data_IF_270374078360
#
_entry.id   IF_270374078360
#
_cell.length_a   1.000
_cell.length_b   1.000
_cell.length_c   1.000
_cell.angle_alpha   90.00
_cell.angle_beta   90.00
_cell.angle_gamma   90.00
#
_symmetry.space_group_name_H-M   'P 1'
#
loop_
_entity.id
_entity.type
_entity.pdbx_description
1 polymer ?
#
# COMPACT_ATOMS: atom_id res chain seq x y z
N UNK A 1 -8.10 -2.02 20.63
CA UNK A 1 -9.09 -1.39 19.70
C UNK A 1 -10.48 -1.94 19.36
N UNK A 2 -11.35 -1.82 19.74
CA UNK A 2 -12.67 -2.25 19.26
C UNK A 2 -12.82 -1.91 18.19
N UNK A 3 -13.59 -2.26 17.08
CA UNK A 3 -14.24 -2.27 15.68
C UNK A 3 -15.34 -2.71 15.81
N UNK A 4 -16.18 -1.62 15.42
CA UNK A 4 -17.90 -2.15 14.79
C UNK A 4 -18.00 -3.11 13.91
N UNK A 5 -18.37 -4.15 13.54
CA UNK A 5 -18.96 -5.22 12.86
C UNK A 5 -20.13 -6.17 12.91
N UNK A 6 -20.99 -6.28 11.65
CA UNK A 6 -21.89 -7.64 11.87
C UNK A 6 -21.29 -8.55 11.58
N UNK A 7 -22.46 -9.69 12.02
CA UNK A 7 -22.02 -10.83 12.35
C UNK A 7 -23.10 -11.88 11.22
N UNK A 8 -23.39 -12.57 11.10
CA UNK A 8 -24.08 -13.87 10.78
C UNK A 8 -23.97 -15.20 10.77
N UNK A 9 -24.81 -15.72 10.96
CA UNK A 9 -24.51 -17.60 11.54
C UNK A 9 -25.30 -18.31 10.04
N UNK A 10 -24.35 -18.55 8.91
CA UNK A 10 -24.77 -19.90 8.06
C UNK A 10 -24.84 -21.11 8.80
N UNK A 11 -26.43 -21.33 8.42
CA UNK A 11 -26.30 -23.22 9.12
C UNK A 11 -25.09 -24.16 8.19
N UNK A 12 -24.99 -25.24 9.23
CA UNK A 12 -24.23 -26.17 8.58
C UNK A 12 -25.06 -27.18 8.27
N UNK A 13 -24.94 -28.50 6.83
CA UNK A 13 -25.27 -29.48 6.87
C UNK A 13 -25.56 -30.41 7.85
N UNK A 14 -26.94 -31.37 8.24
CA UNK A 14 -26.74 -32.46 9.16
C UNK A 14 -25.34 -32.96 9.47
N UNK A 15 -25.03 -32.94 10.57
CA UNK A 15 -23.44 -33.18 10.87
C UNK A 15 -22.35 -32.26 10.80
N UNK A 16 -22.87 -31.21 10.37
CA UNK A 16 -21.53 -30.14 10.31
C UNK A 16 -21.98 -28.85 11.08
N UNK A 17 -20.75 -28.18 11.74
CA UNK A 17 -21.15 -27.33 12.66
C UNK A 17 -21.59 -25.94 11.78
N UNK A 18 -22.28 -25.13 12.18
CA UNK A 18 -22.78 -23.64 12.07
C UNK A 18 -21.32 -22.87 11.66
N UNK A 19 -21.49 -22.46 10.63
CA UNK A 19 -20.74 -21.40 10.31
C UNK A 19 -20.97 -19.61 10.82
N UNK A 20 -19.84 -18.91 11.41
CA UNK A 20 -19.91 -17.91 12.25
C UNK A 20 -19.07 -16.94 11.26
N UNK A 21 -19.43 -15.96 10.46
CA UNK A 21 -19.09 -15.15 9.68
C UNK A 21 -19.44 -13.88 9.95
N UNK A 22 -18.81 -12.88 10.32
CA UNK A 22 -18.78 -11.11 10.07
C UNK A 22 -17.78 -10.12 9.36
N UNK A 23 -18.40 -9.23 8.83
CA UNK A 23 -17.82 -8.20 8.50
C UNK A 23 -17.54 -7.16 9.07
N UNK A 24 -16.56 -6.50 8.58
CA UNK A 24 -16.00 -4.88 9.37
C UNK A 24 -16.91 -3.76 8.90
N UNK A 25 -17.57 -3.05 9.40
CA UNK A 25 -17.89 -1.55 9.14
C UNK A 25 -16.81 -0.70 8.54
N UNK A 26 -17.01 -0.23 7.31
CA UNK A 26 -16.01 1.04 7.35
C UNK A 26 -16.70 2.60 7.21
N UNK A 27 -16.38 3.63 7.55
CA UNK A 27 -16.89 4.88 7.53
C UNK A 27 -16.18 5.69 6.33
N UNK A 28 -16.32 6.52 5.86
CA UNK A 28 -14.67 7.30 5.40
C UNK A 28 -13.69 7.73 6.13
N UNK A 29 -12.77 7.95 6.01
CA UNK A 29 -11.08 8.37 6.74
C UNK A 29 -11.15 10.00 7.24
N UNK A 30 -10.94 9.95 8.69
CA UNK A 30 -10.62 11.19 9.05
C UNK A 30 -9.32 11.73 8.47
N UNK A 31 -9.13 13.14 8.85
CA UNK A 31 -7.87 14.16 8.27
C UNK A 31 -6.60 13.12 8.45
N UNK A 32 -6.83 12.49 9.79
CA UNK A 32 -5.42 11.94 10.02
C UNK A 32 -4.86 10.70 8.95
N UNK A 33 -6.09 10.08 8.25
CA UNK A 33 -6.16 8.87 8.06
C UNK A 33 -5.89 8.56 6.23
N UNK A 34 -6.55 10.43 5.84
CA UNK A 34 -6.67 10.23 4.55
C UNK A 34 -5.80 10.21 3.63
N UNK A 35 -4.40 10.53 3.90
CA UNK A 35 -3.40 10.32 3.27
C UNK A 35 -3.12 9.27 2.84
N UNK A 36 -2.78 8.15 3.68
CA UNK A 36 -3.39 6.43 3.35
C UNK A 36 -4.23 6.04 2.78
N UNK A 37 -5.46 6.24 2.56
CA UNK A 37 -6.60 5.71 2.63
C UNK A 37 -7.72 6.68 2.78
N UNK A 38 -8.89 6.26 2.04
CA UNK A 38 -10.13 7.50 1.41
C UNK A 38 -11.29 6.33 2.33
N UNK A 39 -10.56 5.40 3.22
CA UNK A 39 -11.91 4.41 3.85
C UNK A 39 -10.27 4.45 5.45
N UNK A 40 -11.71 4.28 6.48
CA UNK A 40 -11.37 3.62 7.87
C UNK A 40 -12.55 2.55 8.40
N UNK A 41 -12.20 1.79 9.42
CA UNK A 41 -12.79 1.16 10.10
C UNK A 41 -13.96 1.78 11.15
N UNK A 42 -15.10 2.16 11.57
CA UNK A 42 -15.77 1.95 12.49
C UNK A 42 -15.10 1.89 14.00
N UNK A 43 -14.50 2.75 14.39
CA UNK A 43 -13.68 2.46 15.99
C UNK A 43 -14.51 2.76 17.24
N UNK A 44 -14.63 2.09 18.33
CA UNK A 44 -15.90 2.47 19.24
C UNK A 44 -14.73 2.71 20.43
N UNK A 45 -14.50 3.90 20.85
CA UNK A 45 -13.33 4.44 21.49
C UNK A 45 -14.08 4.12 23.35
N UNK A 46 -15.27 4.60 23.55
CA UNK A 46 -15.95 4.68 24.51
C UNK A 46 -16.47 2.94 25.11
N UNK A 47 -16.36 3.02 26.55
CA UNK A 47 -17.11 1.74 27.34
C UNK A 47 -18.71 2.07 26.58
N UNK A 48 -19.30 3.43 26.81
CA UNK A 48 -20.58 3.30 26.51
C UNK A 48 -20.93 3.35 24.54
N UNK A 49 -19.93 3.90 24.26
CA UNK A 49 -20.12 3.23 22.28
C UNK A 49 -20.28 1.82 22.38
N UNK A 50 -19.60 1.09 22.82
CA UNK A 50 -19.27 -0.51 22.52
C UNK A 50 -20.96 -0.87 23.33
N UNK A 51 -21.81 -0.60 24.30
CA UNK A 51 -22.68 -1.04 25.26
C UNK A 51 -23.48 -0.52 24.05
N UNK A 52 -23.79 0.64 23.54
CA UNK A 52 -24.72 0.95 22.44
C UNK A 52 -24.86 0.49 20.98
N UNK A 53 -23.33 -0.26 20.46
CA UNK A 53 -23.43 -1.11 19.79
C UNK A 53 -23.71 -2.43 19.89
N UNK A 54 -23.22 -3.16 20.78
CA UNK A 54 -23.92 -4.22 20.98
C UNK A 54 -24.62 -4.77 22.01
N UNK A 55 -25.47 -3.62 22.96
CA UNK A 55 -26.86 -4.31 23.97
C UNK A 55 -28.01 -2.62 23.39
N UNK A 56 -27.69 -2.51 22.11
CA UNK A 56 -28.59 -1.39 22.12
C UNK A 56 -30.05 -1.95 21.26
N UNK A 57 -31.47 -1.75 22.50
CA UNK A 57 -32.42 -2.07 21.84
C UNK A 57 -32.96 -0.72 20.83
N UNK A 58 -32.07 0.24 20.30
CA UNK A 58 -32.80 1.25 19.63
C UNK A 58 -31.47 1.26 18.68
N UNK A 59 -31.91 0.87 17.23
CA UNK A 59 -30.42 0.89 16.42
C UNK A 59 -29.89 2.26 16.26
N UNK A 60 -30.84 3.31 16.05
CA UNK A 60 -29.93 4.72 16.13
C UNK A 60 -29.03 4.97 17.17
N UNK A 61 -28.88 4.30 18.39
CA UNK A 61 -27.73 4.49 19.39
C UNK A 61 -26.49 3.67 18.43
N UNK A 62 -26.59 2.39 17.78
CA UNK A 62 -25.50 1.67 17.24
C UNK A 62 -25.24 2.50 16.41
N UNK A 63 -26.32 2.81 15.48
CA UNK A 63 -26.06 4.20 14.50
C UNK A 63 -25.14 5.34 14.24
N UNK A 64 -25.34 5.74 15.89
CA UNK A 64 -24.69 6.96 16.27
C UNK A 64 -22.98 6.83 16.61
N UNK A 65 -22.75 5.65 16.90
CA UNK A 65 -21.58 5.19 17.00
C UNK A 65 -20.73 5.40 15.34
N UNK A 66 -21.14 4.72 14.62
CA UNK A 66 -20.33 4.50 13.27
C UNK A 66 -19.77 5.87 12.86
N UNK A 67 -18.69 6.77 13.25
CA UNK A 67 -18.27 7.76 12.68
C UNK A 67 -16.66 7.46 12.57
N UNK A 68 -16.10 8.13 11.66
CA UNK A 68 -14.52 8.80 12.13
C UNK A 68 -13.92 9.22 13.23
N UNK A 69 -12.64 8.50 13.49
CA UNK A 69 -12.42 8.55 14.38
C UNK A 69 -11.10 9.68 14.38
N UNK A 70 -10.79 10.42 15.08
CA UNK A 70 -9.14 11.32 14.48
C UNK A 70 -7.81 10.74 15.80
N UNK A 71 -8.11 10.26 16.80
CA UNK A 71 -7.31 10.12 17.65
C UNK A 71 -6.87 8.44 17.43
N UNK A 72 -5.99 8.49 16.50
CA UNK A 72 -5.38 7.23 15.30
C UNK A 72 -4.00 7.81 15.39
N UNK A 73 -2.89 7.05 15.88
CA UNK A 73 -1.35 6.81 15.40
C UNK A 73 -1.14 5.84 14.07
N UNK A 74 -0.29 5.83 13.43
CA UNK A 74 0.44 5.12 12.62
C UNK A 74 1.74 5.39 12.28
N UNK A 75 2.72 4.26 11.67
CA UNK A 75 3.65 4.64 11.51
C UNK A 75 4.13 3.30 10.10
N UNK A 76 5.08 3.59 9.42
CA UNK A 76 5.67 2.89 8.09
C UNK A 76 6.30 1.30 8.68
N UNK A 77 6.23 0.40 7.74
CA UNK A 77 6.16 -1.27 8.05
C UNK A 77 6.75 -1.55 6.72
N UNK A 78 7.78 -2.61 6.87
CA UNK A 78 7.76 -3.39 5.93
C UNK A 78 7.25 -3.92 4.89
N UNK A 79 7.69 -3.96 3.75
CA UNK A 79 6.55 -4.98 2.64
C UNK A 79 6.56 -6.52 3.26
N UNK A 80 6.97 -6.68 4.18
CA UNK A 80 6.92 -8.37 4.53
C UNK A 80 5.50 -8.41 4.86
N UNK A 81 4.70 -7.72 5.71
CA UNK A 81 3.45 -7.87 5.62
C UNK A 81 2.28 -8.31 4.31
N UNK A 82 2.66 -7.94 3.18
CA UNK A 82 2.12 -8.08 2.18
C UNK A 82 1.53 -9.39 1.77
N UNK A 83 2.51 -10.56 2.30
CA UNK A 83 2.22 -11.82 2.12
C UNK A 83 1.62 -12.23 3.54
N UNK A 84 0.19 -12.57 2.99
CA UNK A 84 -0.80 -13.66 4.57
C UNK A 84 -0.14 -14.62 4.98
N UNK A 85 0.75 -14.97 4.40
CA UNK A 85 1.56 -16.30 5.02
C UNK A 85 2.53 -15.57 6.02
N UNK A 86 3.03 -14.42 6.03
CA UNK A 86 3.82 -14.13 7.05
C UNK A 86 3.17 -13.78 8.11
N UNK A 87 3.27 -14.51 9.35
CA UNK A 87 2.84 -14.14 10.93
C UNK A 87 3.67 -14.31 11.60
N UNK A 88 4.49 -12.97 11.94
CA UNK A 88 6.25 -12.83 12.70
C UNK A 88 5.99 -11.57 12.99
N UNK A 89 6.91 -11.37 13.85
CA UNK A 89 6.80 -9.42 14.78
C UNK A 89 7.49 -8.63 13.55
N UNK A 90 7.70 -8.98 12.60
CA UNK A 90 8.30 -8.27 10.93
C UNK A 90 7.39 -7.21 10.72
N UNK A 91 6.09 -7.52 10.64
CA UNK A 91 5.02 -7.15 10.26
C UNK A 91 4.85 -6.15 10.74
N UNK A 92 5.19 -6.09 11.89
CA UNK A 92 4.51 -4.75 12.79
C UNK A 92 5.68 -3.66 12.96
N UNK A 93 6.64 -4.23 12.34
CA UNK A 93 8.28 -3.55 13.03
C UNK A 93 8.33 -1.99 12.07
N UNK A 94 8.73 -0.99 12.87
CA UNK A 94 8.91 -0.13 12.07
C UNK A 94 10.06 0.52 11.19
N UNK A 95 9.88 0.85 10.31
CA UNK A 95 10.89 1.02 9.02
C UNK A 95 11.17 2.51 9.17
N UNK A 96 12.85 2.38 9.01
CA UNK A 96 13.23 4.20 8.54
C UNK A 96 12.79 4.36 7.26
N UNK A 97 12.12 5.13 7.17
CA UNK A 97 11.97 6.01 5.81
C UNK A 97 13.15 6.89 5.32
N UNK A 98 13.93 5.90 5.15
CA UNK A 98 15.31 6.76 4.23
C UNK A 98 14.61 7.46 2.95
N UNK A 99 15.07 8.52 3.13
CA UNK A 99 14.97 10.00 1.79
C UNK A 99 15.83 9.31 0.83
N UNK A 100 15.23 8.42 0.03
CA UNK A 100 16.04 8.63 -1.54
C UNK A 100 16.36 9.91 -2.15
N UNK A 101 17.04 10.77 -1.80
CA UNK A 101 17.54 11.61 -2.75
C UNK A 101 17.95 11.04 -3.46
N UNK A 102 17.68 11.42 -5.14
CA UNK A 102 17.61 11.00 -6.46
C UNK A 102 19.46 10.89 -6.39
N UNK A 103 20.14 9.71 -6.78
CA UNK A 103 21.22 9.53 -7.27
C UNK A 103 21.12 10.83 -8.36
N UNK A 104 21.76 12.11 -8.22
CA UNK A 104 21.85 12.87 -9.08
C UNK A 104 23.40 12.27 -10.21
N UNK A 105 23.95 10.97 -9.94
CA UNK A 105 24.70 10.50 -10.96
C UNK A 105 23.57 9.54 -12.04
N UNK A 106 23.73 10.23 -13.25
CA UNK A 106 23.32 9.07 -14.47
C UNK A 106 23.00 7.76 -14.45
N UNK A 107 22.06 7.17 -14.00
CA UNK A 107 21.34 5.83 -14.75
C UNK A 107 21.67 5.58 -16.17
N UNK A 108 22.31 5.85 -16.90
CA UNK A 108 22.23 5.47 -18.24
C UNK A 108 21.21 4.81 -18.83
N UNK A 109 20.21 5.16 -19.40
CA UNK A 109 18.60 4.39 -19.68
C UNK A 109 19.10 3.38 -20.82
N UNK A 110 20.41 3.13 -20.90
CA UNK A 110 20.82 1.98 -22.37
C UNK A 110 20.77 0.19 -21.55
N UNK A 111 20.88 0.41 -20.16
CA UNK A 111 20.84 -0.81 -19.53
C UNK A 111 19.37 -2.22 -19.38
N UNK A 112 18.41 -1.22 -20.42
CA UNK A 112 16.97 -1.60 -20.10
C UNK A 112 16.34 -1.54 -21.47
N UNK A 113 16.84 -0.98 -22.55
CA UNK A 113 16.71 -1.25 -23.64
C UNK A 113 16.56 -2.66 -24.69
N UNK A 114 16.24 -3.40 -24.90
CA UNK A 114 16.68 -4.23 -25.92
C UNK A 114 16.90 -3.05 -27.54
N UNK A 115 17.51 -3.72 -28.41
CA UNK A 115 17.55 -2.89 -29.63
C UNK A 115 16.43 -3.36 -30.42
N UNK A 116 15.67 -2.32 -30.90
CA UNK A 116 14.45 -2.57 -32.18
C UNK A 116 15.41 -2.69 -33.09
N UNK A 117 14.88 -4.55 -34.01
CA UNK A 117 15.55 -4.87 -34.97
C UNK A 117 14.53 -4.20 -35.88
N UNK A 118 14.78 -3.29 -36.98
CA UNK A 118 13.41 -2.99 -38.47
C UNK A 118 14.76 -3.84 -39.32
N UNK A 119 13.62 -4.44 -40.23
CA UNK A 119 14.01 -4.60 -41.51
C UNK A 119 12.77 -4.90 -42.08
N UNK A 120 12.25 -4.18 -42.88
CA UNK A 120 11.18 -4.78 -44.20
C UNK A 120 12.24 -4.76 -45.50
N UNK A 121 11.41 -5.35 -46.08
CA UNK A 121 11.77 -5.27 -47.54
C UNK A 121 12.43 -7.02 -47.76
N UNK A 122 12.29 -7.01 -49.33
CA UNK A 122 11.49 -7.07 -50.95
C UNK A 122 11.50 -7.99 -51.86
N UNK A 123 10.45 -8.46 -52.56
CA UNK A 123 10.02 -9.03 -53.36
C UNK A 123 10.76 -10.08 -53.83
N UNK A 124 9.93 -11.43 -54.45
CA UNK A 124 9.90 -11.48 -56.06
C UNK A 124 9.04 -12.68 -56.79
N UNK A 125 9.04 -13.09 -57.75
CA UNK A 125 8.01 -13.48 -58.67
C UNK A 125 8.51 -15.08 -59.03
N UNK A 126 7.58 -16.29 -59.13
CA UNK A 126 7.52 -16.93 -59.99
C UNK A 126 6.63 -18.26 -60.61
N UNK A 127 5.91 -18.79 -61.41
CA UNK A 127 4.73 -19.55 -61.38
C UNK A 127 4.80 -20.88 -61.94
N UNK A 128 3.85 -21.72 -62.00
CA UNK A 128 3.03 -22.41 -62.75
C UNK A 128 3.34 -24.07 -62.43
N UNK A 129 1.68 -24.22 -62.67
CA UNK A 129 1.07 -25.64 -62.95
C UNK A 129 0.79 -26.96 -62.39
N UNK A 130 -0.13 -27.73 -62.51
CA UNK A 130 -0.61 -29.10 -62.85
C UNK A 130 -1.48 -29.86 -61.75
N UNK A 131 -2.32 -29.78 -61.39
CA UNK A 131 -3.37 -31.13 -61.11
C UNK A 131 -2.60 -32.36 -60.87
N UNK A 132 -3.72 -33.11 -59.77
CA UNK A 132 -4.50 -34.50 -59.64
C UNK A 132 -4.75 -35.09 -58.36
N UNK A 133 -6.03 -35.18 -58.09
CA UNK A 133 -6.40 -36.13 -57.01
C UNK A 133 -6.16 -37.01 -55.97
N UNK A 134 -6.64 -36.70 -54.48
CA UNK A 134 -7.30 -37.97 -53.92
C UNK A 134 -7.49 -37.37 -52.19
N UNK A 135 -8.54 -37.32 -51.79
CA UNK A 135 -8.86 -37.07 -50.24
C UNK A 135 -8.88 -38.03 -49.07
N UNK A 136 -9.51 -38.16 -48.02
CA UNK A 136 -9.19 -37.20 -46.93
C UNK A 136 -8.39 -37.12 -45.86
N UNK A 137 -8.98 -36.62 -44.63
CA UNK A 137 -7.90 -35.41 -44.07
C UNK A 137 -7.21 -35.91 -43.03
N UNK A 138 -6.05 -35.20 -42.99
CA UNK A 138 -4.97 -35.22 -42.03
C UNK A 138 -5.21 -33.91 -41.09
N UNK A 139 -5.62 -33.86 -39.87
CA UNK A 139 -6.02 -32.52 -39.02
C UNK A 139 -4.10 -32.50 -38.85
N UNK A 140 -3.64 -31.67 -39.53
CA UNK A 140 -2.35 -30.46 -39.26
C UNK A 140 -2.54 -29.74 -38.47
N UNK A 141 -2.23 -30.27 -36.89
CA UNK A 141 -2.13 -29.19 -35.85
C UNK A 141 -1.03 -27.80 -36.22
N UNK A 142 -1.22 -26.79 -36.78
CA UNK A 142 -1.13 -25.68 -36.95
C UNK A 142 -0.77 -25.10 -35.62
N UNK A 143 0.57 -24.84 -34.80
CA UNK A 143 0.57 -23.67 -33.59
C UNK A 143 -0.25 -22.51 -33.52
N UNK A 144 -0.75 -22.63 -32.30
CA UNK A 144 -1.61 -21.32 -32.68
C UNK A 144 -0.80 -20.36 -32.15
N UNK A 145 -1.51 -19.23 -32.81
CA UNK A 145 0.05 -18.08 -32.44
C UNK A 145 -0.29 -17.97 -30.92
N UNK A 146 0.55 -17.11 -30.09
CA UNK A 146 1.00 -16.90 -29.37
C UNK A 146 0.03 -15.37 -28.88
N UNK A 147 -0.70 -15.63 -28.02
CA UNK A 147 -1.71 -14.44 -26.99
C UNK A 147 -1.49 -13.33 -26.82
N UNK A 148 -1.51 -12.24 -27.91
CA UNK A 148 -0.91 -10.83 -27.94
C UNK A 148 -0.59 -10.26 -26.35
N UNK A 149 0.86 -9.89 -26.34
CA UNK A 149 1.08 -9.37 -24.95
C UNK A 149 0.73 -8.50 -24.46
N UNK A 150 0.03 -8.29 -23.25
CA UNK A 150 -0.42 -7.24 -22.66
C UNK A 150 -0.09 -5.97 -22.58
N UNK A 151 -0.48 -4.66 -22.97
CA UNK A 151 -0.16 -3.56 -23.16
C UNK A 151 0.70 -3.05 -22.19
N UNK A 152 1.62 -3.29 -21.53
CA UNK A 152 2.18 -2.62 -20.69
C UNK A 152 1.70 -1.09 -20.65
N UNK A 153 0.86 -1.02 -19.51
CA UNK A 153 0.28 0.47 -19.16
C UNK A 153 1.56 1.15 -18.07
N UNK A 154 2.23 2.17 -19.00
CA UNK A 154 3.26 3.03 -18.25
C UNK A 154 2.63 2.88 -16.56
N UNK A 155 2.90 3.10 -15.21
CA UNK A 155 2.79 3.40 -13.98
C UNK A 155 2.48 5.44 -14.60
N UNK A 156 1.64 5.73 -14.46
CA UNK A 156 1.51 7.31 -14.43
C UNK A 156 2.38 7.50 -13.42
N UNK A 157 2.78 9.07 -13.52
CA UNK A 157 4.10 9.60 -12.90
C UNK A 157 3.76 10.11 -11.28
N UNK A 158 4.23 9.54 -10.66
CA UNK A 158 4.49 9.44 -9.50
C UNK A 158 3.46 10.98 -8.51
N UNK A 159 1.93 11.17 -8.65
CA UNK A 159 1.33 11.91 -7.87
C UNK A 159 1.89 12.19 -6.63
N UNK A 160 2.26 13.81 -6.62
CA UNK A 160 2.30 14.15 -5.20
C UNK A 160 1.17 13.74 -4.71
N UNK A 161 0.94 12.79 -3.76
CA UNK A 161 -0.01 12.59 -3.07
C UNK A 161 0.33 12.50 -1.36
N UNK A 162 -0.71 12.39 -0.62
CA UNK A 162 -0.90 12.95 1.23
C UNK A 162 0.15 12.32 1.59
N UNK A 163 0.92 10.83 1.23
CA UNK A 163 1.98 10.36 2.03
C UNK A 163 3.09 11.42 1.88
N UNK A 164 3.49 11.80 0.34
CA UNK A 164 4.78 12.38 0.06
C UNK A 164 4.73 13.46 0.75
N UNK A 165 3.32 14.17 0.35
CA UNK A 165 3.83 15.44 1.48
C UNK A 165 3.70 15.31 2.39
N UNK A 166 3.17 14.29 3.78
CA UNK A 166 3.20 14.01 4.75
C UNK A 166 4.93 13.58 5.27
N UNK A 167 5.22 13.00 4.52
CA UNK A 167 7.23 12.88 4.51
C UNK A 167 7.75 13.51 4.82
N UNK A 168 6.97 14.63 4.02
CA UNK A 168 8.04 16.02 3.60
C UNK A 168 7.77 16.67 4.97
N UNK A 169 6.46 17.12 5.48
CA UNK A 169 6.18 17.91 6.35
C UNK A 169 6.33 16.98 7.71
N UNK A 170 6.75 15.95 8.00
CA UNK A 170 7.13 15.57 9.35
C UNK A 170 8.50 15.80 9.17
N UNK A 171 9.70 16.01 8.22
CA UNK A 171 10.81 16.39 8.24
C UNK A 171 11.02 17.70 8.51
N UNK A 172 10.31 18.52 7.96
CA UNK A 172 10.20 19.76 8.80
C UNK A 172 10.55 19.79 10.38
N UNK A 173 9.18 19.43 10.91
CA UNK A 173 8.93 19.39 12.54
C UNK A 173 10.04 18.60 13.02
N UNK A 174 10.79 17.77 12.48
CA UNK A 174 12.15 17.40 13.10
C UNK A 174 13.23 18.60 12.91
N UNK A 175 13.58 18.76 11.91
CA UNK A 175 14.60 19.88 11.97
C UNK A 175 14.37 21.24 12.53
N UNK A 176 13.05 21.51 12.68
CA UNK A 176 12.71 22.80 13.83
C UNK A 176 12.97 22.47 15.36
N UNK A 177 12.55 21.38 15.92
CA UNK A 177 12.49 21.16 17.39
C UNK A 177 14.04 20.55 17.36
N UNK A 178 14.85 20.19 16.43
CA UNK A 178 16.23 19.64 16.81
C UNK A 178 16.94 21.20 16.84
N UNK A 179 16.49 21.93 15.84
CA UNK A 179 16.88 23.54 15.88
C UNK A 179 17.42 24.25 17.68
N UNK A 180 15.94 23.82 17.99
CA UNK A 180 15.17 24.66 19.34
C UNK A 180 16.39 24.29 20.38
N UNK A 181 16.69 22.62 20.06
CA UNK A 181 17.14 22.09 21.46
C UNK A 181 18.62 22.08 21.91
N UNK A 182 19.50 22.23 20.20
CA UNK A 182 21.03 22.92 20.15
C UNK A 182 21.18 24.49 20.70
N UNK A 183 20.18 25.27 20.40
CA UNK A 183 20.41 26.39 20.86
C UNK A 183 20.29 26.22 22.62
N UNK A 184 19.76 25.53 23.26
CA UNK A 184 19.20 25.52 24.53
C UNK A 184 20.65 25.22 25.28
N UNK A 185 21.32 24.37 24.73
CA UNK A 185 22.84 23.51 25.32
C UNK A 185 23.95 24.47 25.24
N UNK A 186 23.95 25.38 24.51
CA UNK A 186 25.07 26.19 24.62
C UNK A 186 25.47 27.47 25.50
N UNK A 187 24.77 28.12 25.84
CA UNK A 187 24.50 28.86 27.09
C UNK A 187 24.70 28.67 28.59
N UNK A 188 24.99 27.02 28.67
CA UNK A 188 25.14 26.62 30.24
C UNK A 188 26.32 25.78 30.34
N UNK A 189 27.56 27.20 30.36
CA UNK A 189 28.75 26.53 30.30
C UNK A 189 29.37 27.27 31.93
N UNK A 190 29.75 27.18 32.93
CA UNK A 190 30.28 27.81 34.22
C UNK A 190 31.31 28.15 34.26
N UNK A 191 31.84 29.16 34.68
CA UNK A 191 33.15 29.99 34.87
C UNK A 191 34.21 29.24 35.96
N UNK A 192 35.49 28.60 36.11
CA UNK A 192 36.02 28.36 36.95
C UNK A 192 36.85 29.55 37.30
N UNK A 193 36.20 29.30 38.44
CA UNK A 193 37.28 30.36 39.28
C UNK A 193 38.91 29.96 39.95
N UNK A 194 39.73 30.68 39.53
CA UNK A 194 41.03 30.01 40.11
C UNK A 194 41.24 30.36 41.56
N UNK A 195 42.22 30.10 42.66
CA UNK A 195 42.01 29.90 44.14
C UNK A 195 43.01 31.20 44.28
N UNK A 196 43.10 32.09 44.95
CA UNK A 196 44.30 32.91 45.66
C UNK A 196 45.43 32.92 46.50
N UNK A 197 45.87 32.18 46.42
CA UNK A 197 47.47 31.79 47.46
C UNK A 197 47.52 32.93 48.57
N UNK A 198 47.26 32.91 49.91
CA UNK A 198 48.27 33.39 50.94
C UNK A 198 48.85 32.09 51.70
#
# INVERSE_FOLDING_TARGET
MFIAALFDVHQGMPGEPDLYSFTVITVPASETVSDIHDRMPAILQTADEITDWLQSDNPKRALACLRSVTDICFYAVSSHVNSTRNNDKLCLQPVKLESSALPTAAVTLDKWLPAASSKLTAAASASASAASSASPPRYQQNPKPPPPSPKRRQPPPLRDTGLTRWIRASRVKSETEASSKAEAEEETKPAVKKPRLE
#
